data_IF_473288773917
#
_entry.id   IF_473288773917
#
_cell.length_a   1.000
_cell.length_b   1.000
_cell.length_c   1.000
_cell.angle_alpha   90.00
_cell.angle_beta   90.00
_cell.angle_gamma   90.00
#
_symmetry.space_group_name_H-M   'P 1'
#
loop_
_entity.id
_entity.type
_entity.pdbx_description
1 polymer ?
#
# COMPACT_ATOMS: atom_id res chain seq x y z
N UNK A 1 -79.63 36.51 47.08
CA UNK A 1 -78.86 35.66 47.55
C UNK A 1 -77.68 35.46 46.74
N UNK A 2 -77.15 36.13 48.52
CA UNK A 2 -75.65 36.56 48.25
C UNK A 2 -74.52 35.32 48.47
N UNK A 3 -73.84 34.33 47.35
CA UNK A 3 -73.09 33.83 47.83
C UNK A 3 -71.84 33.75 48.06
N UNK A 4 -71.76 34.11 49.35
CA UNK A 4 -70.90 34.39 50.02
C UNK A 4 -69.58 33.24 50.08
N UNK A 5 -68.68 33.50 48.88
CA UNK A 5 -67.00 32.70 49.29
C UNK A 5 -66.43 33.05 49.74
N UNK A 6 -66.06 32.33 50.93
CA UNK A 6 -64.95 32.57 51.88
C UNK A 6 -63.83 31.93 51.41
N UNK A 7 -62.26 32.48 50.79
CA UNK A 7 -61.33 32.20 50.22
C UNK A 7 -60.80 31.41 51.65
N UNK A 8 -61.21 30.30 52.01
CA UNK A 8 -59.94 29.17 52.70
C UNK A 8 -59.20 28.86 52.07
N UNK A 9 -57.62 29.92 51.79
CA UNK A 9 -56.95 29.62 51.09
C UNK A 9 -55.84 28.74 52.16
N UNK A 10 -56.15 27.41 51.15
CA UNK A 10 -55.46 26.28 52.19
C UNK A 10 -53.81 26.47 52.16
N UNK A 11 -53.16 26.66 53.12
CA UNK A 11 -51.76 26.86 52.68
C UNK A 11 -51.04 25.43 52.07
N UNK A 12 -51.83 24.46 51.86
CA UNK A 12 -51.50 23.05 50.91
C UNK A 12 -51.80 23.65 49.59
N UNK A 13 -52.20 24.44 49.25
CA UNK A 13 -52.59 24.91 47.92
C UNK A 13 -51.66 26.01 47.18
N UNK A 14 -51.42 26.41 48.24
CA UNK A 14 -50.47 27.69 47.41
C UNK A 14 -48.81 26.74 47.52
N UNK A 15 -48.69 26.38 48.68
CA UNK A 15 -47.56 24.97 48.42
C UNK A 15 -47.32 24.64 47.04
N UNK A 16 -48.34 23.97 46.50
CA UNK A 16 -48.68 23.11 45.62
C UNK A 16 -48.95 24.18 44.28
N UNK A 17 -48.77 25.62 44.12
CA UNK A 17 -48.90 26.50 43.36
C UNK A 17 -47.26 27.12 43.27
N UNK A 18 -46.53 26.91 44.11
CA UNK A 18 -45.18 27.04 44.46
C UNK A 18 -44.14 25.83 43.53
N UNK A 19 -44.36 24.67 44.15
CA UNK A 19 -43.82 23.95 43.72
C UNK A 19 -44.09 23.53 42.12
N UNK A 20 -45.06 23.79 41.42
CA UNK A 20 -45.40 23.27 40.15
C UNK A 20 -44.41 24.30 39.18
N UNK A 21 -44.72 25.98 40.12
CA UNK A 21 -43.80 27.19 39.21
C UNK A 21 -42.17 26.51 39.79
N UNK A 22 -41.72 25.94 40.53
CA UNK A 22 -40.30 25.84 40.88
C UNK A 22 -39.95 24.26 39.88
N UNK A 23 -40.85 23.35 39.55
CA UNK A 23 -40.45 22.52 38.75
C UNK A 23 -40.52 23.45 37.04
N UNK A 24 -41.36 23.95 36.88
CA UNK A 24 -41.69 25.00 35.29
C UNK A 24 -40.08 25.67 35.28
N UNK A 25 -39.74 26.10 36.45
CA UNK A 25 -38.50 26.64 36.30
C UNK A 25 -37.14 26.01 36.24
N UNK A 26 -37.27 24.94 36.77
CA UNK A 26 -36.15 24.08 36.69
C UNK A 26 -36.32 23.31 35.27
N UNK A 27 -37.00 23.02 34.78
CA UNK A 27 -37.40 22.14 33.57
C UNK A 27 -37.10 23.42 31.96
N UNK A 28 -37.38 24.61 32.27
CA UNK A 28 -37.19 25.86 31.48
C UNK A 28 -35.76 26.04 31.33
N UNK A 29 -35.01 25.86 32.51
CA UNK A 29 -33.59 26.34 32.44
C UNK A 29 -33.04 25.10 31.59
N UNK A 30 -33.13 23.61 32.14
CA UNK A 30 -32.37 22.74 31.65
C UNK A 30 -32.83 23.00 30.22
N UNK A 31 -34.01 22.74 29.42
CA UNK A 31 -34.56 23.60 27.92
C UNK A 31 -33.59 24.34 27.57
N UNK A 32 -33.14 25.37 28.23
CA UNK A 32 -31.99 26.65 27.52
C UNK A 32 -30.59 26.27 27.70
N UNK A 33 -30.30 25.04 28.77
CA UNK A 33 -29.06 24.64 28.61
C UNK A 33 -28.88 23.92 27.87
N UNK A 34 -29.59 22.75 27.58
CA UNK A 34 -29.81 21.96 26.27
C UNK A 34 -29.81 22.23 24.61
N UNK A 35 -30.56 23.59 24.71
CA UNK A 35 -30.38 24.76 23.13
C UNK A 35 -29.18 25.15 23.29
N UNK A 36 -28.55 25.81 24.43
CA UNK A 36 -27.02 26.41 24.17
C UNK A 36 -25.84 25.39 23.92
N UNK A 37 -26.11 24.23 24.67
CA UNK A 37 -25.36 22.82 24.24
C UNK A 37 -24.87 22.55 22.38
N UNK A 38 -26.52 22.54 22.44
CA UNK A 38 -27.13 22.12 20.70
C UNK A 38 -26.29 23.04 19.44
N UNK A 39 -26.19 24.75 20.45
CA UNK A 39 -25.57 25.65 19.39
C UNK A 39 -24.54 25.67 19.21
N UNK A 40 -23.76 24.73 20.13
CA UNK A 40 -22.27 24.17 20.32
C UNK A 40 -21.68 23.54 19.13
N UNK A 41 -22.53 22.11 19.00
CA UNK A 41 -22.05 21.74 18.51
C UNK A 41 -22.01 21.57 17.12
N UNK A 42 -22.46 22.33 16.50
CA UNK A 42 -21.66 22.90 14.70
C UNK A 42 -20.13 23.50 14.89
N UNK A 43 -19.66 24.30 15.83
CA UNK A 43 -18.36 24.25 16.02
C UNK A 43 -17.56 23.32 16.19
N UNK A 44 -18.17 22.91 17.23
CA UNK A 44 -17.48 21.54 17.58
C UNK A 44 -17.18 20.59 16.20
N UNK A 45 -18.30 20.21 15.97
CA UNK A 45 -18.20 19.45 14.65
C UNK A 45 -17.36 19.99 13.27
N UNK A 46 -17.30 21.65 13.46
CA UNK A 46 -16.53 22.10 12.79
C UNK A 46 -14.80 22.19 13.00
N UNK A 47 -14.31 21.89 13.77
CA UNK A 47 -13.19 22.19 14.80
C UNK A 47 -12.95 20.50 14.38
N UNK A 48 -14.08 19.56 14.81
CA UNK A 48 -13.35 18.15 14.66
C UNK A 48 -13.10 17.54 13.35
N UNK A 49 -13.80 18.42 12.22
CA UNK A 49 -14.12 18.01 10.62
C UNK A 49 -12.59 18.64 10.44
N UNK A 50 -12.32 20.16 10.59
CA UNK A 50 -10.97 20.62 10.52
C UNK A 50 -9.80 19.73 10.86
N UNK A 51 -9.32 19.55 11.96
CA UNK A 51 -8.93 18.37 13.17
C UNK A 51 -8.81 17.42 11.97
N UNK A 52 -9.86 16.79 11.64
CA UNK A 52 -9.85 15.17 11.32
C UNK A 52 -9.35 15.53 9.68
N UNK A 53 -9.44 16.11 8.72
CA UNK A 53 -8.96 16.80 7.44
C UNK A 53 -7.67 16.98 7.60
N UNK A 54 -7.39 17.68 8.47
CA UNK A 54 -5.69 17.76 8.83
C UNK A 54 -4.99 16.38 9.70
N UNK A 55 -5.49 15.38 10.33
CA UNK A 55 -5.09 14.42 10.72
C UNK A 55 -5.40 13.40 9.48
N UNK A 56 -6.28 13.67 8.76
CA UNK A 56 -6.33 12.15 7.27
C UNK A 56 -5.49 13.41 6.31
N UNK A 57 -5.12 14.36 6.36
CA UNK A 57 -4.09 14.85 5.28
C UNK A 57 -2.48 14.73 5.87
N UNK A 58 -2.35 14.45 7.50
CA UNK A 58 -1.46 14.41 8.08
C UNK A 58 -1.24 12.85 7.96
N UNK A 59 -1.53 11.69 7.80
CA UNK A 59 -2.21 10.64 7.67
C UNK A 59 -1.90 10.28 6.07
N UNK A 60 -2.47 11.06 5.19
CA UNK A 60 -2.29 10.97 3.92
C UNK A 60 -1.20 11.47 3.21
N UNK A 61 -0.32 12.39 3.98
CA UNK A 61 0.72 13.18 3.54
C UNK A 61 1.83 12.50 4.55
N UNK A 62 1.57 12.14 5.39
CA UNK A 62 2.01 10.73 5.74
C UNK A 62 1.97 9.66 5.27
N UNK A 63 1.71 9.86 3.75
CA UNK A 63 1.62 8.54 2.50
C UNK A 63 2.65 7.62 3.71
N UNK A 64 2.40 6.69 4.31
CA UNK A 64 2.42 5.16 4.29
C UNK A 64 3.18 4.93 2.84
N UNK A 65 3.90 4.84 2.77
CA UNK A 65 4.81 4.84 1.84
C UNK A 65 4.35 3.27 1.58
N UNK A 66 4.25 2.84 0.00
CA UNK A 66 3.88 1.69 -0.27
C UNK A 66 5.13 0.83 0.34
N UNK A 67 6.23 1.72 -0.19
CA UNK A 67 7.35 1.02 0.49
C UNK A 67 7.30 0.62 1.73
N UNK A 68 7.49 1.47 2.81
CA UNK A 68 6.76 1.04 4.34
C UNK A 68 6.00 -0.35 4.72
N UNK A 69 5.03 -0.12 4.30
CA UNK A 69 3.96 -1.10 4.24
C UNK A 69 4.09 -2.42 3.31
N UNK A 70 4.65 -2.25 2.36
CA UNK A 70 5.29 -3.61 1.03
C UNK A 70 6.17 -4.20 1.83
N UNK A 71 7.40 -3.24 2.38
CA UNK A 71 8.42 -3.48 3.52
C UNK A 71 8.38 -4.36 4.55
N UNK A 72 7.31 -3.65 5.31
CA UNK A 72 6.54 -4.29 6.68
C UNK A 72 6.14 -5.54 6.36
N UNK A 73 5.08 -5.49 4.83
CA UNK A 73 4.46 -6.79 4.52
C UNK A 73 5.32 -8.01 4.13
N UNK A 74 6.89 -7.62 3.51
CA UNK A 74 7.50 -8.65 3.20
C UNK A 74 8.54 -8.49 4.21
N UNK A 75 8.52 -8.12 5.71
CA UNK A 75 9.26 -8.81 6.97
C UNK A 75 8.09 -9.65 7.32
N UNK A 76 6.76 -8.89 7.40
CA UNK A 76 5.74 -10.29 7.85
C UNK A 76 6.25 -11.36 6.97
N UNK A 77 6.03 -11.43 5.71
CA UNK A 77 5.93 -12.49 5.06
C UNK A 77 7.27 -13.58 4.93
N UNK A 78 8.20 -13.12 5.23
CA UNK A 78 9.44 -13.61 5.65
C UNK A 78 9.44 -14.64 7.20
N UNK A 79 8.33 -14.46 8.31
CA UNK A 79 7.89 -14.46 9.63
C UNK A 79 7.12 -15.38 8.83
N UNK A 80 5.34 -15.69 7.78
CA UNK A 80 4.69 -16.08 7.27
C UNK A 80 5.25 -17.43 6.28
N UNK A 81 6.91 -17.13 6.11
CA UNK A 81 6.76 -18.43 5.08
C UNK A 81 8.29 -19.40 5.99
N UNK A 82 8.51 -19.03 6.89
CA UNK A 82 8.77 -20.31 7.51
C UNK A 82 7.67 -21.07 7.90
N UNK A 83 6.58 -20.55 8.39
CA UNK A 83 5.19 -20.99 9.07
C UNK A 83 4.85 -21.53 7.55
N UNK A 84 4.73 -21.10 6.19
CA UNK A 84 4.31 -21.70 5.30
C UNK A 84 4.95 -23.20 4.66
N UNK A 85 6.30 -23.59 5.09
CA UNK A 85 6.83 -24.36 4.75
C UNK A 85 6.84 -25.97 5.74
N UNK A 86 6.78 -25.73 6.65
CA UNK A 86 6.03 -26.38 7.85
C UNK A 86 4.41 -26.66 7.52
N UNK A 87 3.82 -26.05 6.57
CA UNK A 87 2.15 -26.41 6.29
C UNK A 87 2.38 -27.20 4.84
N UNK A 88 3.66 -27.14 4.00
CA UNK A 88 3.27 -27.55 2.70
C UNK A 88 3.26 -29.13 2.69
N UNK A 89 3.84 -29.82 4.04
CA UNK A 89 4.13 -31.63 3.85
C UNK A 89 2.83 -32.06 4.14
N UNK A 90 2.26 -31.58 3.86
CA UNK A 90 0.35 -32.00 4.61
C UNK A 90 -0.51 -31.97 3.08
N UNK A 91 -0.41 -31.60 2.21
CA UNK A 91 -1.16 -31.01 1.22
C UNK A 91 -1.65 -32.07 0.31
N UNK A 92 -2.96 -32.94 0.09
CA UNK A 92 -3.39 -34.06 -0.68
C UNK A 92 -3.33 -33.99 -2.03
N UNK A 93 -3.03 -32.86 -2.56
CA UNK A 93 -3.62 -32.68 -4.42
C UNK A 93 -2.37 -32.99 -5.29
N UNK A 94 -2.15 -34.22 -6.39
CA UNK A 94 -1.31 -34.45 -7.34
C UNK A 94 -0.98 -32.99 -7.95
N UNK A 95 -0.26 -32.37 -8.57
CA UNK A 95 -0.09 -31.81 -9.57
C UNK A 95 -1.17 -31.57 -10.75
N UNK A 96 -1.10 -32.68 -11.44
CA UNK A 96 -2.89 -32.97 -12.48
C UNK A 96 -3.62 -32.36 -11.57
N UNK A 97 -4.19 -32.61 -10.35
CA UNK A 97 -5.54 -32.24 -10.03
C UNK A 97 -5.56 -30.70 -10.03
N UNK A 98 -4.12 -30.37 -9.11
CA UNK A 98 -4.02 -29.13 -9.26
C UNK A 98 -4.19 -27.84 -10.69
N UNK A 99 -3.57 -28.62 -11.44
CA UNK A 99 -3.91 -28.19 -12.97
C UNK A 99 -4.70 -28.20 -13.08
N UNK A 100 -5.85 -29.49 -13.28
CA UNK A 100 -7.22 -29.57 -13.40
C UNK A 100 -7.76 -28.24 -12.74
N UNK A 101 -8.04 -28.23 -11.53
CA UNK A 101 -8.94 -27.28 -10.55
C UNK A 101 -8.75 -25.84 -11.02
N UNK A 102 -7.13 -25.59 -11.92
CA UNK A 102 -7.21 -24.55 -12.41
C UNK A 102 -7.54 -24.22 -13.33
N UNK A 103 -7.43 -25.04 -14.56
CA UNK A 103 -7.76 -25.44 -15.86
C UNK A 103 -9.26 -25.17 -15.69
N UNK A 104 -10.03 -25.82 -14.96
CA UNK A 104 -12.04 -26.07 -14.49
C UNK A 104 -12.09 -25.01 -14.01
N UNK A 105 -11.92 -24.33 -12.86
CA UNK A 105 -11.98 -23.00 -11.80
C UNK A 105 -11.45 -22.05 -12.56
N UNK A 106 -10.78 -22.03 -13.52
CA UNK A 106 -10.53 -20.68 -14.53
C UNK A 106 -11.96 -19.69 -14.54
N UNK A 107 -12.82 -20.89 -15.00
CA UNK A 107 -14.29 -20.28 -15.32
C UNK A 107 -15.25 -20.00 -14.67
N UNK A 108 -15.23 -20.86 -13.18
CA UNK A 108 -15.67 -20.34 -12.00
C UNK A 108 -15.19 -19.65 -10.70
N UNK A 109 -14.38 -18.98 -11.14
CA UNK A 109 -13.56 -17.76 -10.42
C UNK A 109 -14.57 -17.26 -9.95
N UNK A 110 -14.12 -17.36 -8.13
CA UNK A 110 -15.71 -16.18 -7.32
C UNK A 110 -14.82 -14.73 -7.15
N UNK A 111 -14.84 -14.03 -8.10
CA UNK A 111 -13.81 -12.64 -7.54
C UNK A 111 -14.02 -11.94 -6.22
N UNK A 112 -15.36 -12.14 -5.26
CA UNK A 112 -15.92 -11.61 -4.58
C UNK A 112 -14.52 -12.01 -3.57
N UNK A 113 -14.47 -13.00 -3.49
CA UNK A 113 -13.34 -13.88 -2.54
C UNK A 113 -12.24 -14.08 -2.88
N UNK A 114 -11.57 -13.89 -4.27
CA UNK A 114 -10.45 -14.67 -4.79
C UNK A 114 -10.11 -15.98 -4.44
N UNK A 115 -11.21 -17.04 -5.11
CA UNK A 115 -11.23 -18.16 -4.50
C UNK A 115 -11.45 -19.26 -5.82
N UNK A 116 -10.90 -19.91 -6.29
CA UNK A 116 -11.15 -21.26 -6.83
C UNK A 116 -11.96 -22.23 -6.40
N UNK A 117 -12.77 -23.14 -6.43
CA UNK A 117 -13.70 -24.40 -6.15
C UNK A 117 -13.59 -24.00 -4.52
N UNK A 118 -13.94 -22.65 -3.71
CA UNK A 118 -13.87 -22.37 -2.36
C UNK A 118 -12.00 -22.94 -1.93
N UNK A 119 -11.42 -22.90 -2.75
CA UNK A 119 -9.64 -22.87 -2.10
C UNK A 119 -8.73 -21.31 -2.12
N UNK A 120 -8.81 -21.12 -1.13
CA UNK A 120 -8.02 -19.41 -1.41
C UNK A 120 -6.93 -19.08 -2.58
N UNK A 121 -7.21 -18.41 -3.63
CA UNK A 121 -5.92 -18.69 -4.56
C UNK A 121 -4.85 -18.39 -4.02
N UNK A 122 -4.37 -17.57 -2.59
CA UNK A 122 -2.85 -18.21 -2.35
C UNK A 122 -2.49 -18.84 -2.23
N UNK A 123 -3.40 -19.93 -1.89
CA UNK A 123 -2.94 -21.80 -1.88
C UNK A 123 -2.74 -21.81 -2.99
N UNK A 124 -2.80 -21.68 -4.30
CA UNK A 124 -2.16 -21.56 -5.58
C UNK A 124 -1.05 -21.58 -5.54
N UNK A 125 -1.00 -20.22 -5.56
CA UNK A 125 0.14 -19.76 -5.95
C UNK A 125 1.67 -20.58 -4.81
N UNK A 126 1.45 -20.75 -3.97
CA UNK A 126 1.90 -21.50 -2.98
C UNK A 126 2.32 -22.81 -3.90
N UNK A 127 1.82 -23.54 -4.22
CA UNK A 127 1.46 -25.02 -4.76
C UNK A 127 2.60 -24.83 -5.81
N UNK A 128 2.86 -24.08 -6.82
CA UNK A 128 3.75 -23.75 -7.70
C UNK A 128 5.06 -23.96 -7.57
N UNK A 129 5.29 -23.39 -5.97
CA UNK A 129 6.69 -23.67 -5.58
C UNK A 129 7.21 -25.70 -5.47
N UNK A 130 6.28 -26.47 -5.23
CA UNK A 130 6.47 -27.76 -4.84
C UNK A 130 6.34 -28.32 -6.44
N UNK A 131 6.15 -27.70 -7.37
CA UNK A 131 5.65 -27.94 -8.96
C UNK A 131 7.21 -29.14 -9.06
N UNK A 132 7.39 -29.72 -10.03
CA UNK A 132 8.64 -30.29 -10.50
C UNK A 132 9.04 -29.79 -11.35
N UNK A 133 10.19 -29.52 -12.12
CA UNK A 133 11.32 -28.71 -12.82
C UNK A 133 10.46 -28.95 -13.84
N UNK A 134 10.45 -30.43 -14.25
CA UNK A 134 9.66 -30.93 -15.64
C UNK A 134 8.42 -30.48 -16.07
N UNK A 135 7.33 -29.98 -14.63
CA UNK A 135 5.88 -29.69 -15.15
C UNK A 135 5.96 -28.22 -15.11
N UNK A 136 6.71 -27.08 -14.05
CA UNK A 136 6.71 -26.23 -13.81
C UNK A 136 6.54 -25.25 -15.88
N UNK A 137 6.77 -25.34 -16.68
CA UNK A 137 6.82 -24.97 -18.13
C UNK A 137 4.87 -24.92 -18.15
N UNK A 138 4.13 -26.08 -18.35
CA UNK A 138 3.25 -26.84 -18.30
C UNK A 138 2.25 -26.03 -16.81
N UNK A 139 2.49 -26.00 -15.51
CA UNK A 139 1.55 -25.13 -14.42
C UNK A 139 2.02 -23.69 -14.72
N UNK A 140 2.83 -23.32 -15.24
CA UNK A 140 3.06 -21.57 -15.86
C UNK A 140 1.55 -21.01 -16.45
N UNK A 141 1.15 -21.96 -17.40
CA UNK A 141 0.39 -21.48 -18.88
C UNK A 141 -1.05 -20.93 -17.86
N UNK A 142 -1.89 -21.87 -17.12
CA UNK A 142 -2.46 -21.56 -16.53
C UNK A 142 -2.51 -20.10 -15.30
N UNK A 143 -1.51 -20.64 -14.49
CA UNK A 143 -0.76 -19.63 -14.13
C UNK A 143 -0.72 -18.10 -14.67
N UNK A 144 -0.70 -17.79 -15.43
CA UNK A 144 -0.16 -16.84 -15.64
C UNK A 144 -1.50 -15.95 -16.95
N UNK A 145 -2.35 -16.97 -17.30
CA UNK A 145 -3.98 -17.06 -17.75
C UNK A 145 -4.59 -16.40 -16.73
N UNK A 146 -4.46 -16.41 -15.34
CA UNK A 146 -4.86 -15.74 -14.17
C UNK A 146 -5.11 -14.46 -14.16
N UNK A 147 -3.85 -13.82 -14.57
CA UNK A 147 -3.30 -12.91 -14.82
C UNK A 147 -4.39 -11.67 -15.42
N UNK A 148 -4.91 -12.71 -16.66
CA UNK A 148 -5.85 -11.92 -17.89
C UNK A 148 -7.38 -12.24 -17.59
N UNK A 149 -7.82 -12.66 -16.39
CA UNK A 149 -9.20 -12.96 -15.88
C UNK A 149 -9.80 -11.73 -15.89
N UNK A 150 -9.11 -10.67 -15.54
CA UNK A 150 -10.11 -9.19 -15.42
C UNK A 150 -10.46 -8.31 -14.04
N UNK A 151 -10.06 -9.54 -12.72
CA UNK A 151 -9.83 -9.53 -11.59
C UNK A 151 -8.87 -8.89 -10.95
N UNK A 152 -8.85 -7.30 -10.18
CA UNK A 152 -7.58 -7.25 -10.02
C UNK A 152 -6.44 -8.14 -9.06
N UNK A 153 -7.51 -8.35 -7.92
CA UNK A 153 -6.95 -9.16 -6.39
C UNK A 153 -6.55 -10.82 -6.92
N UNK A 154 -6.62 -11.07 -8.14
CA UNK A 154 -6.33 -12.47 -8.69
C UNK A 154 -5.03 -12.14 -9.75
N UNK A 155 -4.86 -11.26 -10.34
CA UNK A 155 -3.64 -10.38 -10.76
C UNK A 155 -2.73 -10.15 -10.03
N UNK A 156 -2.83 -9.20 -8.94
CA UNK A 156 -2.06 -8.77 -8.07
C UNK A 156 -1.72 -10.52 -7.34
N UNK A 157 -2.09 -10.96 -6.99
CA UNK A 157 -1.80 -12.31 -5.82
C UNK A 157 -1.12 -13.66 -7.02
N UNK A 158 -1.46 -13.80 -8.63
CA UNK A 158 -0.52 -14.41 -9.16
C UNK A 158 0.85 -13.66 -9.60
N UNK A 159 0.91 -12.25 -9.48
CA UNK A 159 1.98 -11.23 -9.83
C UNK A 159 2.76 -11.06 -8.39
N UNK A 160 2.14 -11.49 -7.18
CA UNK A 160 2.84 -11.52 -6.41
C UNK A 160 3.61 -12.90 -5.67
N UNK A 161 2.87 -13.72 -6.60
CA UNK A 161 3.16 -14.99 -6.68
C UNK A 161 4.98 -15.56 -7.04
N UNK A 162 4.16 -14.49 -8.63
CA UNK A 162 5.45 -14.77 -9.49
C UNK A 162 6.75 -13.90 -8.91
N UNK A 163 6.61 -12.99 -7.97
CA UNK A 163 7.24 -11.99 -7.21
C UNK A 163 8.48 -12.89 -6.39
N UNK A 164 7.64 -13.53 -5.48
CA UNK A 164 8.04 -14.72 -4.66
C UNK A 164 9.09 -16.00 -5.13
N UNK A 165 9.00 -16.36 -6.07
CA UNK A 165 9.45 -17.06 -7.04
C UNK A 165 10.66 -16.75 -7.45
N UNK A 166 10.68 -15.77 -8.02
CA UNK A 166 11.79 -14.74 -8.81
C UNK A 166 12.64 -14.46 -7.74
N UNK A 167 11.77 -14.06 -6.61
CA UNK A 167 13.16 -13.99 -5.12
C UNK A 167 13.93 -15.30 -4.65
N UNK A 168 13.16 -16.15 -4.79
CA UNK A 168 13.30 -17.45 -4.02
C UNK A 168 14.02 -18.32 -4.81
N UNK A 169 13.93 -18.51 -6.17
CA UNK A 169 14.59 -19.87 -7.16
C UNK A 169 14.20 -18.72 -8.07
N UNK A 170 15.13 -17.69 -8.65
CA UNK A 170 15.31 -17.13 -9.31
C UNK A 170 15.87 -17.87 -10.71
N UNK A 171 16.94 -19.02 -10.49
CA UNK A 171 17.08 -19.86 -11.63
C UNK A 171 16.49 -20.79 -12.22
N UNK A 172 15.24 -20.81 -11.40
CA UNK A 172 14.41 -21.96 -11.83
C UNK A 172 13.15 -21.26 -12.63
N UNK A 173 12.91 -19.99 -12.10
CA UNK A 173 12.32 -19.32 -12.88
C UNK A 173 13.16 -18.53 -14.47
N UNK A 174 13.97 -18.47 -14.63
CA UNK A 174 15.11 -17.82 -15.88
C UNK A 174 14.33 -18.15 -16.79
N UNK A 175 14.64 -20.03 -17.21
CA UNK A 175 14.06 -20.20 -18.32
C UNK A 175 12.40 -19.49 -19.40
N UNK A 176 11.77 -19.09 -18.25
CA UNK A 176 10.04 -18.97 -17.81
C UNK A 176 10.34 -17.60 -18.27
N UNK A 177 11.18 -16.97 -18.48
CA UNK A 177 10.77 -15.19 -18.14
C UNK A 177 10.19 -15.02 -19.77
N UNK A 178 10.59 -15.23 -20.90
CA UNK A 178 9.39 -15.21 -22.21
C UNK A 178 8.24 -15.19 -21.97
N UNK A 179 7.90 -16.40 -21.15
CA UNK A 179 6.20 -16.51 -20.60
C UNK A 179 5.66 -15.01 -19.89
N UNK A 180 6.74 -14.90 -18.59
CA UNK A 180 6.80 -13.76 -17.95
C UNK A 180 6.11 -12.86 -17.91
N UNK A 181 7.38 -12.08 -18.76
CA UNK A 181 7.38 -10.59 -19.06
C UNK A 181 6.14 -10.25 -20.02
N UNK A 182 5.43 -10.94 -20.59
CA UNK A 182 4.19 -10.21 -21.45
C UNK A 182 3.10 -10.27 -20.81
N UNK A 183 2.75 -10.86 -19.66
CA UNK A 183 1.58 -11.07 -18.98
C UNK A 183 1.91 -10.18 -17.66
N UNK A 184 3.01 -10.28 -17.41
CA UNK A 184 3.50 -8.83 -16.62
C UNK A 184 3.36 -7.32 -17.00
N UNK A 185 3.68 -6.96 -18.27
CA UNK A 185 3.23 -5.84 -18.94
C UNK A 185 1.98 -5.61 -18.83
N UNK A 186 0.92 -6.69 -19.30
CA UNK A 186 -0.67 -6.28 -19.59
C UNK A 186 -0.92 -5.94 -17.80
N UNK A 187 -0.56 -6.67 -16.59
CA UNK A 187 -0.69 -6.01 -15.75
C UNK A 187 -0.29 -4.36 -15.09
N UNK A 188 0.67 -3.72 -16.06
CA UNK A 188 1.18 -2.63 -15.96
C UNK A 188 0.12 -1.34 -16.72
N UNK A 189 -0.90 -1.97 -16.96
CA UNK A 189 -2.24 -1.29 -17.50
C UNK A 189 -3.56 -1.20 -16.77
N UNK A 190 -3.53 -1.91 -15.63
CA UNK A 190 -4.24 -2.51 -14.94
C UNK A 190 -4.72 -1.27 -14.26
N UNK A 191 -5.73 -0.65 -13.31
CA UNK A 191 -5.45 0.43 -12.37
C UNK A 191 -5.64 0.15 -11.25
N UNK A 192 -5.12 -1.24 -10.60
CA UNK A 192 -4.70 -1.23 -9.56
C UNK A 192 -3.24 -0.66 -8.64
N UNK A 193 -2.94 -0.02 -8.06
CA UNK A 193 -1.62 0.33 -7.72
C UNK A 193 -0.71 -0.65 -7.43
N UNK A 194 -1.58 -1.92 -6.89
CA UNK A 194 -0.59 -3.00 -6.35
C UNK A 194 -0.38 -3.84 -7.52
N UNK A 195 -1.26 -3.84 -8.31
CA UNK A 195 -1.02 -5.30 -9.53
C UNK A 195 0.46 -4.33 -10.23
N UNK A 196 0.18 -3.40 -10.43
CA UNK A 196 0.82 -2.54 -11.42
C UNK A 196 2.06 -2.41 -10.63
N UNK A 197 2.48 -2.10 -9.23
CA UNK A 197 3.61 -2.80 -8.20
C UNK A 197 4.37 -3.76 -8.71
N UNK A 198 3.85 -4.66 -8.02
CA UNK A 198 3.88 -6.54 -7.92
C UNK A 198 4.35 -6.98 -9.61
N UNK A 199 4.04 -6.31 -10.19
CA UNK A 199 4.49 -6.41 -12.19
C UNK A 199 5.94 -5.36 -12.34
N UNK A 200 5.88 -4.54 -12.01
CA UNK A 200 7.25 -3.89 -12.11
C UNK A 200 8.28 -4.25 -11.40
N UNK A 201 8.23 -4.36 -9.80
CA UNK A 201 8.76 -5.48 -8.94
C UNK A 201 9.13 -6.73 -9.77
N UNK A 202 8.68 -7.19 -10.48
CA UNK A 202 8.89 -8.99 -11.11
C UNK A 202 9.65 -8.81 -12.14
N UNK A 203 9.59 -7.71 -13.23
CA UNK A 203 10.05 -7.25 -14.55
C UNK A 203 11.48 -6.81 -13.79
N UNK A 204 11.74 -5.96 -12.67
CA UNK A 204 13.07 -5.60 -12.32
C UNK A 204 13.62 -6.67 -11.75
N UNK A 205 13.52 -7.71 -11.07
CA UNK A 205 14.05 -8.77 -10.25
C UNK A 205 14.33 -9.68 -11.91
N UNK A 206 13.24 -9.49 -13.04
CA UNK A 206 13.95 -10.19 -14.77
C UNK A 206 15.26 -9.81 -15.01
N UNK A 207 15.51 -8.47 -14.81
CA UNK A 207 16.52 -7.55 -15.22
C UNK A 207 16.48 -7.91 -16.94
N UNK A 208 17.68 -7.57 -17.39
CA UNK A 208 18.13 -7.86 -19.03
C UNK A 208 16.86 -8.50 -19.34
N UNK A 209 16.35 -9.56 -19.42
CA UNK A 209 15.30 -10.58 -20.10
C UNK A 209 13.73 -10.12 -20.15
N UNK A 210 13.84 -9.28 -19.36
CA UNK A 210 12.49 -8.07 -19.26
C UNK A 210 12.62 -7.04 -20.61
N UNK A 211 13.73 -7.22 -21.35
CA UNK A 211 13.67 -6.00 -22.43
C UNK A 211 12.17 -5.34 -23.19
N UNK A 212 11.60 -6.57 -23.40
CA UNK A 212 10.34 -6.12 -24.23
C UNK A 212 9.62 -5.07 -23.17
N UNK A 213 9.59 -5.07 -21.88
CA UNK A 213 8.80 -4.34 -20.59
C UNK A 213 9.71 -2.67 -21.11
N UNK A 214 10.63 -2.43 -20.92
CA UNK A 214 11.41 -1.28 -21.26
C UNK A 214 10.27 -0.18 -21.98
N UNK A 215 10.16 -0.39 -22.62
CA UNK A 215 8.81 0.85 -23.29
C UNK A 215 7.45 1.18 -22.69
N UNK A 216 6.74 0.38 -22.20
CA UNK A 216 5.73 0.31 -21.27
C UNK A 216 6.41 1.29 -19.68
N UNK A 217 7.90 0.55 -19.49
CA UNK A 217 8.35 1.02 -18.09
C UNK A 217 8.59 2.95 -17.92
N UNK A 218 9.57 3.07 -19.36
CA UNK A 218 9.65 4.29 -19.43
C UNK A 218 8.59 5.49 -19.64
N UNK A 219 7.10 5.33 -20.18
CA UNK A 219 6.17 5.86 -20.12
C UNK A 219 5.54 6.04 -18.82
N UNK A 220 5.46 4.54 -18.14
CA UNK A 220 5.62 4.98 -16.57
C UNK A 220 6.27 5.54 -15.86
N UNK A 221 7.74 5.61 -15.98
CA UNK A 221 9.02 6.67 -15.83
C UNK A 221 8.83 7.74 -15.48
N UNK A 222 8.60 8.52 -17.36
CA UNK A 222 8.27 9.61 -17.33
C UNK A 222 6.67 10.54 -16.59
N UNK A 223 5.81 9.80 -16.26
CA UNK A 223 4.47 10.40 -15.56
C UNK A 223 5.15 11.04 -14.00
N UNK A 224 4.56 12.63 -13.82
CA UNK A 224 4.99 12.76 -12.51
C UNK A 224 4.09 12.67 -11.50
N UNK A 225 2.76 12.07 -12.01
CA UNK A 225 1.56 12.60 -10.53
C UNK A 225 1.36 10.71 -10.50
N UNK A 226 2.30 10.01 -11.36
CA UNK A 226 1.93 8.65 -11.37
C UNK A 226 3.42 7.91 -9.98
N UNK A 227 2.28 7.02 -9.01
CA UNK A 227 3.25 6.86 -7.59
C UNK A 227 4.27 5.54 -8.55
N UNK A 228 4.04 5.31 -9.61
CA UNK A 228 4.69 3.76 -10.16
C UNK A 228 6.17 4.76 -10.81
N UNK A 229 6.11 5.37 -11.37
CA UNK A 229 7.60 6.87 -11.86
C UNK A 229 8.46 5.97 -11.13
N UNK A 230 8.81 6.13 -9.83
CA UNK A 230 10.19 5.71 -9.13
C UNK A 230 10.43 3.92 -9.07
N UNK A 231 9.01 3.02 -9.17
CA UNK A 231 9.56 1.75 -9.25
C UNK A 231 9.85 1.63 -10.78
N UNK A 232 9.21 2.02 -11.41
CA UNK A 232 9.81 2.17 -13.08
C UNK A 232 10.77 2.76 -13.38
N UNK A 233 11.61 3.62 -12.78
CA UNK A 233 13.02 4.64 -12.75
C UNK A 233 13.95 3.04 -12.64
N UNK A 234 13.50 2.38 -11.42
CA UNK A 234 14.76 1.69 -10.78
C UNK A 234 14.66 -0.04 -11.42
N UNK A 235 13.56 -0.26 -12.27
CA UNK A 235 12.96 -1.30 -13.09
C UNK A 235 14.23 -1.54 -14.38
N UNK A 236 13.80 -0.07 -14.89
CA UNK A 236 14.46 0.64 -16.39
C UNK A 236 16.04 0.33 -16.49
N UNK A 237 16.34 1.40 -14.91
CA UNK A 237 18.15 0.81 -14.30
C UNK A 237 18.50 -0.60 -14.67
N UNK A 238 17.47 -1.77 -13.69
CA UNK A 238 17.91 -2.42 -13.81
C UNK A 238 17.84 -3.70 -15.26
N UNK A 239 17.11 -3.18 -16.19
CA UNK A 239 16.87 -3.96 -17.15
C UNK A 239 17.99 -3.58 -18.22
N UNK A 240 17.81 -2.39 -18.27
CA UNK A 240 18.67 -1.59 -18.94
C UNK A 240 19.89 -0.61 -18.10
N UNK A 241 21.00 -1.55 -17.72
CA UNK A 241 21.54 -0.65 -17.00
C UNK A 241 22.81 1.09 -17.61
N UNK A 242 22.23 0.65 -18.51
CA UNK A 242 23.15 1.85 -20.06
C UNK A 242 22.00 3.14 -19.21
N UNK A 243 20.61 2.92 -19.53
CA UNK A 243 19.41 3.72 -19.38
C UNK A 243 20.00 5.02 -17.99
N UNK A 244 20.51 6.27 -18.43
CA UNK A 244 20.74 7.28 -17.32
C UNK A 244 19.51 8.15 -16.41
N UNK A 245 19.33 6.86 -15.57
CA UNK A 245 18.09 7.38 -14.46
C UNK A 245 18.48 8.07 -13.40
N UNK A 246 19.59 8.58 -13.23
CA UNK A 246 20.00 9.14 -12.24
C UNK A 246 19.28 10.84 -12.09
N UNK A 247 19.16 11.35 -12.98
CA UNK A 247 18.70 12.75 -13.75
C UNK A 247 17.08 12.66 -13.18
N UNK A 248 16.44 11.66 -13.71
CA UNK A 248 15.21 11.22 -13.55
C UNK A 248 15.02 10.68 -11.89
N UNK A 249 15.89 10.60 -11.39
CA UNK A 249 15.48 10.70 -9.95
C UNK A 249 15.35 11.32 -8.94
N UNK A 250 16.50 12.57 -9.48
CA UNK A 250 16.70 13.92 -9.26
C UNK A 250 15.66 14.77 -9.27
N UNK A 251 15.06 14.15 -10.16
CA UNK A 251 13.92 14.95 -10.80
C UNK A 251 12.53 15.39 -9.85
N UNK A 252 12.34 13.54 -9.38
CA UNK A 252 11.29 13.35 -9.12
C UNK A 252 11.15 13.50 -7.74
N UNK A 253 12.32 13.85 -7.07
CA UNK A 253 12.66 14.20 -5.81
C UNK A 253 12.40 16.07 -5.74
N UNK A 254 13.18 16.69 -6.53
CA UNK A 254 12.99 18.31 -6.18
C UNK A 254 11.27 18.51 -6.63
N UNK A 255 10.71 17.44 -7.87
CA UNK A 255 9.61 18.16 -8.01
C UNK A 255 8.41 17.55 -6.89
N UNK A 256 8.96 16.70 -5.81
CA UNK A 256 7.83 16.56 -4.73
C UNK A 256 7.06 15.50 -5.55
N UNK A 257 7.37 14.42 -6.48
CA UNK A 257 6.51 13.68 -7.17
C UNK A 257 5.96 12.74 -5.85
N UNK A 258 4.80 11.74 -6.65
CA UNK A 258 4.21 10.94 -5.04
C UNK A 258 4.86 9.65 -5.36
N UNK A 259 5.54 9.61 -3.43
CA UNK A 259 6.51 8.83 -3.39
C UNK A 259 7.88 9.12 -3.71
N UNK A 260 8.15 10.14 -3.55
CA UNK A 260 9.40 10.91 -3.35
C UNK A 260 10.51 10.93 -2.97
N UNK A 261 10.19 9.92 -1.63
CA UNK A 261 10.68 9.91 -0.46
C UNK A 261 11.71 8.60 -0.46
N UNK A 262 11.15 7.16 -1.50
CA UNK A 262 11.61 6.53 -1.87
C UNK A 262 12.33 6.80 -3.19
N UNK A 263 12.20 7.38 -4.17
CA UNK A 263 13.48 8.14 -4.56
C UNK A 263 14.77 8.66 -4.01
N UNK A 264 14.49 9.45 -3.02
CA UNK A 264 15.71 9.62 -1.87
C UNK A 264 16.68 8.82 -1.27
N UNK A 265 15.52 7.58 -1.01
CA UNK A 265 16.27 6.18 -0.36
C UNK A 265 17.10 5.31 -1.48
N UNK A 266 16.76 5.99 -2.83
CA UNK A 266 17.71 4.96 -2.98
C UNK A 266 18.58 5.90 -4.63
N UNK A 267 18.87 7.03 -4.02
CA UNK A 267 19.23 8.18 -5.32
C UNK A 267 20.72 7.83 -5.04
N UNK A 268 21.93 7.07 -4.32
CA UNK A 268 23.14 6.77 -3.81
C UNK A 268 23.96 5.59 -5.11
N UNK A 269 22.40 4.88 -5.47
CA UNK A 269 22.68 3.67 -6.07
C UNK A 269 22.31 4.08 -7.96
N UNK A 270 22.43 5.18 -8.13
CA UNK A 270 21.95 5.57 -9.66
C UNK A 270 22.85 6.67 -10.00
N UNK A 271 23.36 7.35 -8.65
CA UNK A 271 24.16 8.38 -8.88
C UNK A 271 24.96 8.88 -7.99
N UNK A 272 26.47 9.27 -8.28
CA UNK A 272 27.63 9.09 -7.44
C UNK A 272 27.23 9.61 -6.46
N UNK A 273 27.94 8.94 -5.06
CA UNK A 273 27.76 9.47 -3.59
C UNK A 273 27.67 10.79 -3.42
N UNK A 274 28.60 11.62 -3.57
CA UNK A 274 28.72 12.66 -3.47
C UNK A 274 27.79 13.74 -4.36
N UNK A 275 27.61 13.34 -5.46
CA UNK A 275 26.57 14.29 -6.04
C UNK A 275 25.23 13.93 -5.41
N UNK A 276 24.94 12.74 -5.39
CA UNK A 276 23.65 12.36 -4.34
C UNK A 276 23.37 13.29 -3.26
N UNK A 277 24.89 13.48 -2.07
CA UNK A 277 25.34 14.60 -0.48
C UNK A 277 24.73 15.51 -1.13
N UNK A 278 25.41 16.09 -2.60
CA UNK A 278 25.39 17.74 -2.74
C UNK A 278 23.75 17.80 -3.40
N UNK A 279 23.22 17.36 -3.88
CA UNK A 279 22.01 17.64 -4.17
C UNK A 279 21.08 17.31 -3.09
N UNK A 280 21.16 16.33 -1.79
CA UNK A 280 19.92 16.53 -0.84
C UNK A 280 20.72 16.88 0.08
N UNK A 281 21.89 18.32 0.47
CA UNK A 281 22.32 19.08 1.34
C UNK A 281 21.93 20.17 0.42
N UNK A 282 21.22 20.46 -0.73
CA UNK A 282 20.58 21.58 -1.10
C UNK A 282 19.24 21.34 -1.38
N UNK A 283 18.86 20.10 -1.41
CA UNK A 283 17.02 19.76 -1.23
C UNK A 283 16.58 20.14 0.50
N UNK A 284 17.58 19.48 1.23
CA UNK A 284 17.69 19.76 3.05
C UNK A 284 17.30 21.37 3.38
N UNK A 285 18.49 22.42 2.61
CA UNK A 285 18.23 23.74 2.73
C UNK A 285 17.02 24.31 2.12
N UNK A 286 16.62 24.07 1.17
CA UNK A 286 15.10 24.50 0.50
C UNK A 286 13.80 24.22 1.20
N UNK A 287 14.12 23.00 1.90
CA UNK A 287 12.43 22.50 2.67
C UNK A 287 12.68 23.43 4.00
N UNK A 288 11.07 24.29 4.09
CA UNK A 288 10.55 24.15 5.13
C UNK A 288 10.04 23.43 6.13
N UNK A 289 9.64 22.14 5.38
CA UNK A 289 8.67 20.87 6.49
C UNK A 289 9.49 20.37 7.20
N UNK A 290 9.21 19.80 8.31
CA UNK A 290 10.39 19.31 9.38
C UNK A 290 10.24 17.74 8.42
N UNK A 291 9.13 17.14 8.04
CA UNK A 291 8.91 15.86 7.88
C UNK A 291 10.26 15.78 6.38
N UNK A 292 9.71 16.66 5.55
CA UNK A 292 10.68 16.54 4.27
C UNK A 292 12.57 16.46 5.11
N UNK A 293 12.57 17.50 6.11
CA UNK A 293 13.97 17.38 6.26
C UNK A 293 14.52 16.35 7.29
N UNK A 294 13.56 15.79 8.08
CA UNK A 294 13.52 14.58 8.81
C UNK A 294 14.36 13.15 7.56
N UNK A 295 13.14 13.10 6.46
CA UNK A 295 13.60 12.36 5.52
C UNK A 295 14.86 12.17 4.84
N UNK A 296 15.30 13.26 4.22
CA UNK A 296 16.58 13.81 3.89
C UNK A 296 17.50 13.73 4.97
N UNK A 297 17.76 14.50 6.03
CA UNK A 297 18.49 13.92 7.13
C UNK A 297 18.90 12.82 7.10
N UNK A 298 17.92 11.96 7.21
CA UNK A 298 18.51 10.05 7.47
C UNK A 298 19.28 9.58 6.64
N UNK A 299 18.83 9.75 4.93
CA UNK A 299 19.76 9.20 4.35
C UNK A 299 20.98 10.11 4.32
N UNK A 300 21.21 11.49 4.25
CA UNK A 300 22.16 12.10 4.64
C UNK A 300 23.33 11.17 5.21
N UNK A 301 22.94 10.89 6.65
CA UNK A 301 23.26 10.13 7.34
C UNK A 301 23.70 9.13 7.07
N UNK A 302 22.76 8.19 6.79
CA UNK A 302 23.51 6.68 5.87
C UNK A 302 24.19 6.64 4.93
N UNK A 303 24.42 7.67 4.02
CA UNK A 303 25.37 7.82 2.90
C UNK A 303 27.02 8.00 3.67
N UNK A 304 26.61 8.57 4.41
CA UNK A 304 27.75 9.01 5.34
C UNK A 304 28.40 8.08 6.07
N UNK A 305 27.38 7.00 6.71
CA UNK A 305 28.11 6.38 7.62
C UNK A 305 28.31 4.68 6.82
N UNK A 306 27.59 4.97 5.44
CA UNK A 306 28.34 3.72 4.58
C UNK A 306 29.41 4.08 4.01
N UNK A 307 30.38 5.27 4.28
CA UNK A 307 31.87 6.18 3.75
C UNK A 307 32.56 5.79 5.28
N UNK A 308 32.37 5.67 5.99
CA UNK A 308 33.75 5.01 7.25
C UNK A 308 33.63 3.77 7.50
N UNK A 309 32.80 3.10 7.29
CA UNK A 309 32.83 1.46 7.06
C UNK A 309 34.10 1.08 6.72
N UNK A 310 35.05 0.24 7.48
CA UNK A 310 36.38 -0.17 6.79
C UNK A 310 36.00 -1.00 5.84
N UNK A 311 36.56 -1.34 4.67
CA UNK A 311 36.05 -2.09 3.53
C UNK A 311 37.02 -3.26 4.25
N UNK A 312 35.98 -4.21 4.85
CA UNK A 312 36.30 -5.68 5.56
C UNK A 312 36.60 -6.59 4.29
N UNK A 313 37.90 -6.65 3.78
CA UNK A 313 38.52 -7.00 2.69
C UNK A 313 37.92 -8.75 3.19
N UNK A 314 36.79 -9.32 2.35
CA UNK A 314 36.25 -10.88 2.37
C UNK A 314 37.50 -11.82 1.77
N UNK A 315 38.15 -12.36 2.90
CA UNK A 315 38.96 -13.53 2.76
C UNK A 315 38.82 -14.62 1.33
#
# INVERSE_FOLDING_TARGET
>A
MSLQWKPQTNLRWLAFVVLVIALGLGWYRDHQQAEDELARLPGEIAVLREQNEELVARMTGTGRSLSREHLRWYSTVNVSLSLLNEVVDDFPISVDAYLQQLKEGLHEVQTRQARVRGTPFSSFALRISGVSDEEMPEAMVPLLDTMRLGDPRIAEQTAYSIHLLLLKEPKRMEPHAKRIVPALVACLNLPEDKVRLEAILCLKLLGAKASDALQPLREIMGRNDDRMAIFATEAVAKIDPATPVGVRMMELIERRCLGWQDAVEHLDVFVPKEEAQRFLQTELTKSDKDFERSCIARILNDISLKDKAPTRERP
#
